data_IF_094988307312
#
_entry.id   IF_094988307312
#
_cell.length_a   1.000
_cell.length_b   1.000
_cell.length_c   1.000
_cell.angle_alpha   90.00
_cell.angle_beta   90.00
_cell.angle_gamma   90.00
#
_symmetry.space_group_name_H-M   'P 1'
#
loop_
_entity.id
_entity.type
_entity.pdbx_description
1 polymer ?
#
# COMPACT_ATOMS: atom_id res chain seq x y z
N UNK A 1 14.74 -3.96 -1.48
CA UNK A 1 15.56 -4.03 -2.59
C UNK A 1 16.73 -4.80 -3.31
N UNK A 2 17.70 -5.35 -3.01
CA UNK A 2 18.25 -6.34 -3.07
C UNK A 2 17.72 -7.09 -3.58
N UNK A 3 16.76 -7.78 -2.96
CA UNK A 3 16.24 -9.01 -3.61
C UNK A 3 15.65 -8.87 -5.17
N UNK A 4 14.87 -7.80 -5.50
CA UNK A 4 14.39 -7.09 -6.51
C UNK A 4 15.24 -6.87 -7.65
N UNK A 5 16.83 -6.34 -7.35
CA UNK A 5 17.82 -5.95 -7.92
C UNK A 5 18.57 -7.38 -8.59
N UNK A 6 18.59 -8.23 -8.08
CA UNK A 6 19.12 -10.01 -7.79
C UNK A 6 18.40 -10.55 -9.01
N UNK A 7 16.82 -10.06 -9.12
CA UNK A 7 15.57 -10.55 -10.19
C UNK A 7 15.83 -9.38 -11.60
N UNK A 8 16.91 -8.55 -11.49
CA UNK A 8 16.99 -7.74 -12.31
C UNK A 8 15.89 -6.31 -12.21
N UNK A 9 15.29 -6.23 -11.34
CA UNK A 9 14.95 -4.57 -11.46
C UNK A 9 15.54 -3.62 -11.52
N UNK A 10 15.54 -2.66 -11.82
CA UNK A 10 16.40 -1.53 -12.73
C UNK A 10 15.90 0.14 -12.54
N UNK A 11 16.55 1.26 -12.01
CA UNK A 11 15.93 2.05 -12.15
C UNK A 11 14.88 2.72 -13.51
N UNK A 12 13.61 3.08 -13.41
CA UNK A 12 12.35 3.15 -14.06
C UNK A 12 11.68 2.26 -14.03
N UNK A 13 12.35 0.96 -13.72
CA UNK A 13 11.14 0.12 -13.82
C UNK A 13 9.91 0.16 -13.17
N UNK A 14 9.05 -0.42 -13.37
CA UNK A 14 7.38 -0.17 -12.34
C UNK A 14 7.28 -1.60 -11.61
N UNK A 15 6.97 -1.04 -10.64
CA UNK A 15 6.53 -2.10 -9.50
C UNK A 15 5.03 -2.54 -9.20
N UNK A 16 4.15 -3.06 -9.62
CA UNK A 16 2.43 -3.63 -9.63
C UNK A 16 3.06 -3.86 -7.73
N UNK A 17 1.91 -3.52 -6.73
CA UNK A 17 1.94 -3.46 -5.74
C UNK A 17 0.17 -4.09 -4.93
N UNK A 18 0.31 -5.54 -4.81
CA UNK A 18 -1.70 -6.05 -4.85
C UNK A 18 -1.81 -6.67 -3.74
N UNK A 19 -2.95 -5.64 -2.81
CA UNK A 19 -3.00 -6.75 -1.62
C UNK A 19 -3.91 -5.84 -0.23
N UNK A 20 -4.31 -6.20 0.46
CA UNK A 20 -4.50 -5.63 2.08
C UNK A 20 -3.03 -4.55 2.39
N UNK A 21 -3.29 -3.81 3.45
CA UNK A 21 -2.46 -3.24 4.08
C UNK A 21 -1.83 -3.26 5.02
N UNK A 22 -0.64 -4.03 4.33
CA UNK A 22 0.43 -5.29 5.18
C UNK A 22 1.87 -4.73 5.42
N UNK A 23 2.48 -4.69 6.24
CA UNK A 23 4.05 -4.01 6.86
C UNK A 23 5.16 -4.58 4.77
N UNK A 24 5.07 -5.94 4.71
CA UNK A 24 5.64 -6.33 3.65
C UNK A 24 5.12 -5.56 2.53
N UNK A 25 3.64 -4.89 1.80
CA UNK A 25 3.26 -4.46 1.07
C UNK A 25 4.59 -2.98 0.77
N UNK A 26 4.25 -2.24 1.93
CA UNK A 26 4.67 -1.01 2.09
C UNK A 26 6.49 -0.99 1.91
N UNK A 27 6.69 -2.04 2.61
CA UNK A 27 8.50 -2.07 2.55
C UNK A 27 8.86 -2.58 0.66
N UNK A 28 7.79 -2.92 0.27
CA UNK A 28 7.81 -3.17 -1.26
C UNK A 28 7.72 -2.07 -1.75
N UNK A 29 7.05 -1.33 -1.60
CA UNK A 29 7.57 0.25 -2.20
C UNK A 29 8.37 0.85 -2.11
N UNK A 30 8.82 1.15 -0.65
CA UNK A 30 10.40 1.47 -0.50
C UNK A 30 11.30 0.89 -1.23
N UNK A 31 11.66 -0.32 -1.19
CA UNK A 31 12.66 -1.76 -2.19
C UNK A 31 12.72 -1.03 -3.38
N UNK A 32 11.65 -0.68 -3.98
CA UNK A 32 11.12 -0.39 -5.60
C UNK A 32 11.95 1.16 -5.19
N UNK A 33 11.80 1.94 -4.76
CA UNK A 33 12.04 3.40 -4.68
C UNK A 33 13.43 3.27 -4.63
N UNK A 34 13.59 2.95 -3.35
CA UNK A 34 15.55 2.85 -2.96
C UNK A 34 16.27 1.97 -4.20
N UNK A 35 15.57 1.44 -5.27
CA UNK A 35 16.47 1.46 -6.32
C UNK A 35 16.16 2.39 -7.91
N UNK A 36 15.61 3.34 -7.79
CA UNK A 36 14.67 4.59 -8.22
C UNK A 36 13.73 3.98 -9.23
N UNK A 37 13.04 2.78 -9.00
CA UNK A 37 12.14 2.41 -9.76
C UNK A 37 10.47 2.91 -9.39
N UNK A 38 9.60 2.72 -9.56
CA UNK A 38 8.28 3.84 -9.22
C UNK A 38 7.35 2.20 -9.12
N UNK A 39 6.81 2.35 -7.66
CA UNK A 39 5.86 1.86 -7.72
C UNK A 39 4.32 2.01 -8.04
N UNK A 40 3.22 1.03 -8.19
CA UNK A 40 1.94 1.54 -8.72
C UNK A 40 1.43 0.58 -7.91
N UNK A 41 0.51 1.00 -6.84
CA UNK A 41 -0.44 -0.03 -5.87
C UNK A 41 -1.59 0.07 -6.61
N UNK A 42 -2.17 -1.11 -7.05
CA UNK A 42 -3.52 -1.18 -7.53
C UNK A 42 -4.51 -1.80 -6.30
N UNK A 43 -5.28 -1.32 -6.60
CA UNK A 43 -6.76 -2.27 -5.93
C UNK A 43 -7.08 -3.25 -6.03
N UNK A 44 -7.03 -4.17 -4.72
CA UNK A 44 -7.01 -5.79 -4.72
C UNK A 44 -8.17 -6.20 -5.01
N UNK A 45 -9.62 -5.60 -4.56
CA UNK A 45 -10.80 -5.96 -5.15
C UNK A 45 -11.30 -5.65 -6.81
N UNK A 46 -10.00 -4.87 -7.18
CA UNK A 46 -10.38 -4.91 -8.69
C UNK A 46 -10.45 -6.53 -9.35
N UNK A 47 -11.40 -6.30 -10.90
CA UNK A 47 -11.11 -7.27 -11.23
C UNK A 47 -10.10 -7.60 -12.18
N UNK A 48 -9.47 -8.41 -12.91
CA UNK A 48 -8.36 -9.11 -13.84
C UNK A 48 -8.41 -8.30 -14.90
N UNK A 49 -9.44 -7.88 -15.58
CA UNK A 49 -9.60 -6.80 -16.57
C UNK A 49 -9.53 -5.61 -16.43
N UNK A 50 -9.79 -4.97 -15.22
CA UNK A 50 -9.36 -3.65 -14.71
C UNK A 50 -7.52 -3.42 -14.28
N UNK A 51 -7.25 -4.27 -13.80
CA UNK A 51 -6.05 -4.44 -13.42
C UNK A 51 -4.89 -4.60 -14.85
N UNK A 52 -5.54 -5.14 -15.58
CA UNK A 52 -4.49 -5.63 -16.91
C UNK A 52 -4.73 -4.40 -17.73
N UNK A 53 -5.38 -2.94 -17.94
CA UNK A 53 -5.09 -2.03 -18.06
C UNK A 53 -4.07 -1.35 -17.88
N UNK A 54 -4.30 -1.19 -16.31
CA UNK A 54 -3.14 -0.35 -15.62
C UNK A 54 -1.91 -0.95 -15.88
N UNK A 55 -1.86 -2.26 -15.72
CA UNK A 55 -0.32 -3.33 -15.96
C UNK A 55 0.52 -2.72 -17.01
N UNK A 56 -0.50 -2.79 -18.14
CA UNK A 56 -0.40 -2.46 -19.58
C UNK A 56 0.17 -0.70 -19.97
N UNK A 57 -0.65 -0.44 -19.09
CA UNK A 57 -0.74 0.98 -19.53
C UNK A 57 0.65 1.79 -18.90
N UNK A 58 1.08 1.50 -17.60
CA UNK A 58 2.15 1.35 -16.74
C UNK A 58 3.29 0.53 -16.94
N UNK A 59 3.20 0.20 -18.15
CA UNK A 59 4.41 -0.84 -18.23
C UNK A 59 5.44 -1.10 -17.47
N UNK A 60 4.54 -2.22 -16.49
CA UNK A 60 4.94 -3.27 -15.29
C UNK A 60 5.23 -4.72 -15.57
N UNK A 61 6.62 -4.90 -15.33
CA UNK A 61 6.98 -6.26 -15.55
C UNK A 61 7.04 -6.87 -14.26
N UNK A 62 6.95 -6.14 -13.01
CA UNK A 62 7.13 -7.39 -11.83
C UNK A 62 5.74 -6.46 -11.17
N UNK A 63 5.51 -7.41 -10.27
CA UNK A 63 4.33 -7.75 -8.95
C UNK A 63 4.72 -8.59 -7.85
N UNK A 64 4.30 -7.62 -6.94
CA UNK A 64 4.52 -8.06 -5.14
C UNK A 64 3.05 -8.05 -4.78
N UNK A 65 2.27 -9.23 -4.68
CA UNK A 65 0.88 -9.12 -4.17
C UNK A 65 0.87 -9.94 -2.85
N UNK A 66 -0.19 -9.92 -2.06
CA UNK A 66 -0.50 -10.74 -1.10
C UNK A 66 -0.44 -12.15 -1.13
N UNK A 67 -1.62 -12.59 -1.74
CA UNK A 67 -1.65 -14.18 -1.75
C UNK A 67 -2.20 -14.89 -2.93
N UNK A 68 -2.80 -16.06 -2.52
CA UNK A 68 -3.07 -16.90 -4.08
C UNK A 68 -4.10 -15.89 -4.63
N UNK A 69 -5.27 -15.18 -3.89
CA UNK A 69 -6.22 -14.39 -4.74
C UNK A 69 -5.45 -13.07 -5.94
N UNK A 70 -4.66 -12.61 -5.68
CA UNK A 70 -3.85 -11.67 -6.36
C UNK A 70 -2.93 -12.63 -7.37
N UNK A 71 -2.46 -13.83 -7.06
CA UNK A 71 -1.50 -14.33 -8.24
C UNK A 71 -2.61 -15.00 -9.36
N UNK A 72 -3.93 -15.55 -8.70
CA UNK A 72 -4.78 -16.05 -9.93
C UNK A 72 -4.93 -15.47 -11.07
N UNK A 73 -5.30 -14.08 -10.29
CA UNK A 73 -5.40 -12.24 -11.14
C UNK A 73 -4.53 -12.26 -11.81
N UNK A 74 -3.50 -12.25 -11.64
CA UNK A 74 -2.35 -11.84 -12.69
C UNK A 74 -2.09 -13.17 -13.09
N UNK A 75 -1.96 -14.12 -13.31
CA UNK A 75 -2.14 -15.64 -14.02
C UNK A 75 -3.20 -15.36 -15.25
N UNK A 76 -4.23 -14.80 -14.99
CA UNK A 76 -5.56 -15.00 -16.17
C UNK A 76 -5.21 -13.79 -17.08
N UNK A 77 -4.46 -12.21 -16.32
CA UNK A 77 -4.11 -11.56 -17.18
C UNK A 77 -2.90 -12.07 -18.09
N UNK A 78 -2.49 -12.83 -17.25
CA UNK A 78 -0.94 -13.13 -18.02
C UNK A 78 -1.17 -14.07 -19.29
N UNK A 79 -2.45 -15.11 -19.15
CA UNK A 79 -2.84 -15.82 -20.52
C UNK A 79 -3.31 -15.42 -21.48
N UNK A 80 -3.36 -13.83 -21.55
CA UNK A 80 -3.24 -12.61 -22.72
C UNK A 80 -2.55 -11.74 -23.20
N UNK A 81 -1.01 -11.81 -21.82
CA UNK A 81 -0.34 -11.09 -22.21
C UNK A 81 1.19 -11.31 -21.43
N UNK A 82 1.83 -11.52 -21.98
CA UNK A 82 3.33 -12.38 -20.99
C UNK A 82 4.30 -11.21 -20.10
N UNK A 83 3.50 -9.77 -20.37
CA UNK A 83 4.52 -8.48 -19.86
C UNK A 83 5.38 -8.92 -18.43
N UNK A 84 4.60 -9.49 -17.70
CA UNK A 84 4.64 -9.53 -16.21
C UNK A 84 5.90 -10.80 -16.03
N UNK A 85 6.89 -10.41 -15.95
CA UNK A 85 8.32 -11.03 -15.71
C UNK A 85 8.59 -11.68 -14.80
N UNK A 86 8.30 -11.16 -13.43
CA UNK A 86 8.27 -11.84 -12.17
C UNK A 86 6.69 -11.21 -11.14
N UNK A 87 6.68 -12.29 -10.63
CA UNK A 87 5.85 -12.36 -9.73
C UNK A 87 5.97 -12.55 -7.90
N UNK A 88 5.90 -12.23 -6.69
CA UNK A 88 6.36 -12.13 -5.66
C UNK A 88 5.03 -12.38 -5.20
N UNK A 89 4.92 -13.26 -4.14
CA UNK A 89 3.70 -13.53 -3.09
C UNK A 89 4.54 -13.59 -1.60
N UNK A 90 3.62 -12.56 -0.65
CA UNK A 90 3.53 -12.35 0.61
C UNK A 90 3.38 -14.17 1.37
N UNK A 91 1.95 -13.61 1.26
CA UNK A 91 1.17 -15.09 2.02
C UNK A 91 1.07 -16.76 1.29
N UNK A 92 1.92 -17.86 1.68
CA UNK A 92 2.47 -18.88 1.04
C UNK A 92 1.19 -19.91 1.18
N UNK A 93 0.14 -18.89 1.51
CA UNK A 93 -1.68 -20.02 2.00
C UNK A 93 -1.85 -20.06 0.60
N UNK A 94 -2.78 -21.51 0.53
CA UNK A 94 -2.82 -21.84 -0.76
C UNK A 94 -1.46 -21.86 -1.65
N UNK A 95 -0.29 -21.76 -2.01
CA UNK A 95 -0.08 -21.85 -3.02
C UNK A 95 1.44 -22.48 -3.41
N UNK A 96 0.80 -23.85 -3.19
CA UNK A 96 1.61 -25.57 -3.15
C UNK A 96 1.72 -25.61 -4.12
N UNK A 97 0.55 -25.34 -5.10
CA UNK A 97 0.27 -26.43 -6.33
C UNK A 97 0.85 -25.59 -7.21
N UNK A 98 1.85 -24.00 -7.41
CA UNK A 98 2.01 -23.00 -8.46
C UNK A 98 3.32 -23.46 -8.59
N UNK A 99 4.04 -23.41 -9.57
CA UNK A 99 5.16 -23.76 -10.19
C UNK A 99 5.33 -23.13 -10.98
N UNK A 100 5.86 -22.00 -11.54
CA UNK A 100 5.78 -21.28 -12.95
C UNK A 100 7.21 -20.80 -12.25
N UNK A 101 8.39 -20.43 -13.18
CA UNK A 101 9.97 -20.06 -13.13
C UNK A 101 9.74 -18.55 -13.15
N UNK A 102 8.46 -17.61 -13.25
CA UNK A 102 8.12 -15.99 -12.80
C UNK A 102 7.59 -16.23 -11.79
N UNK A 103 7.26 -16.67 -10.78
CA UNK A 103 6.45 -16.62 -9.18
C UNK A 103 7.36 -17.36 -8.55
N UNK A 104 7.70 -16.55 -7.16
CA UNK A 104 8.33 -17.49 -6.40
C UNK A 104 7.84 -15.86 -4.73
N UNK A 105 8.24 -16.51 -3.65
CA UNK A 105 7.79 -16.31 -2.41
C UNK A 105 8.77 -14.50 -2.09
N UNK A 106 8.43 -13.93 -1.70
CA UNK A 106 9.22 -12.68 -0.81
C UNK A 106 10.32 -13.11 0.01
N UNK A 107 10.03 -14.25 0.98
CA UNK A 107 10.87 -14.52 1.55
C UNK A 107 12.23 -15.42 0.48
N UNK A 108 11.82 -16.37 -0.37
CA UNK A 108 12.60 -16.58 -1.37
C UNK A 108 13.55 -15.08 -1.67
N UNK A 109 12.64 -14.41 -2.60
CA UNK A 109 13.99 -13.24 -2.69
C UNK A 109 14.33 -12.37 -1.65
N UNK A 110 13.81 -12.07 -1.24
CA UNK A 110 14.42 -11.57 0.60
C UNK A 110 15.88 -12.05 0.79
N UNK A 111 16.13 -13.81 0.29
CA UNK A 111 17.65 -14.40 0.42
C UNK A 111 18.35 -14.35 -0.45
N UNK A 112 17.59 -14.25 -2.07
CA UNK A 112 18.96 -13.62 -2.88
C UNK A 112 18.92 -12.54 -2.80
N UNK A 113 18.61 -11.80 -2.23
CA UNK A 113 18.70 -9.93 -1.95
C UNK A 113 20.08 -10.10 -0.96
N UNK A 114 20.04 -10.83 0.19
CA UNK A 114 20.75 -11.10 0.85
C UNK A 114 22.34 -11.46 0.98
N UNK A 115 22.13 -12.74 -0.30
CA UNK A 115 23.53 -13.35 -1.28
C UNK A 115 23.83 -12.22 -1.90
N UNK A 116 23.32 -11.40 -2.73
CA UNK A 116 23.41 -10.66 -3.70
C UNK A 116 24.02 -9.15 -3.46
N UNK A 117 23.29 -8.87 -1.78
CA UNK A 117 24.25 -7.99 -1.23
C UNK A 117 25.71 -7.88 -0.81
N UNK A 118 26.14 -9.50 -0.08
CA UNK A 118 27.06 -9.92 0.13
C UNK A 118 28.25 -9.86 -0.91
N UNK A 119 27.34 -10.73 -2.61
CA UNK A 119 28.27 -10.83 -3.07
C UNK A 119 28.33 -8.93 -3.81
N UNK A 120 27.73 -7.91 -3.93
CA UNK A 120 28.13 -6.47 -4.41
C UNK A 120 27.87 -5.58 -3.20
N UNK A 121 28.83 -5.40 -2.64
CA UNK A 121 28.84 -4.38 -1.07
C UNK A 121 28.54 -3.02 -1.47
N UNK A 122 28.22 -2.25 -0.90
CA UNK A 122 27.92 -0.90 -1.47
C UNK A 122 26.96 -0.84 -2.40
N UNK A 123 26.39 -1.60 -3.14
CA UNK A 123 25.41 -1.21 -4.06
C UNK A 123 23.98 -0.47 -3.94
N UNK A 124 23.40 -1.22 -2.60
CA UNK A 124 22.37 -0.68 -2.26
C UNK A 124 22.37 0.99 -2.12
N UNK A 125 23.49 1.36 -0.98
CA UNK A 125 23.67 2.89 -0.69
C UNK A 125 23.91 3.33 -1.80
N UNK A 126 24.38 3.14 -3.36
CA UNK A 126 24.96 3.37 -4.37
C UNK A 126 23.56 4.07 -5.11
N UNK A 127 22.20 2.91 -5.08
CA UNK A 127 21.59 2.99 -5.94
C UNK A 127 20.24 4.22 -5.20
N UNK A 128 20.48 3.92 -3.91
CA UNK A 128 19.56 4.86 -2.75
C UNK A 128 20.08 6.61 -2.75
N UNK A 129 21.46 6.52 -3.33
CA UNK A 129 21.95 8.14 -3.16
C UNK A 129 22.13 8.51 -4.33
N UNK A 130 21.56 7.61 -5.54
CA UNK A 130 21.52 7.99 -7.12
C UNK A 130 20.06 8.69 -7.17
N UNK A 131 18.76 8.38 -6.03
CA UNK A 131 17.65 9.19 -6.42
C UNK A 131 17.48 10.36 -6.18
N UNK A 132 16.75 11.45 -6.42
CA UNK A 132 16.55 12.54 -6.38
C UNK A 132 15.13 13.00 -6.29
N UNK A 133 14.90 14.20 -5.55
CA UNK A 133 13.50 14.75 -5.07
C UNK A 133 12.66 15.02 -6.59
N UNK A 134 13.22 15.35 -7.70
CA UNK A 134 12.58 15.24 -9.01
C UNK A 134 12.33 13.88 -9.38
N UNK A 135 12.36 13.03 -9.33
CA UNK A 135 12.33 11.66 -9.48
C UNK A 135 10.80 11.14 -9.07
N UNK A 136 10.38 9.91 -10.41
CA UNK A 136 9.20 10.02 -10.09
C UNK A 136 8.93 8.84 -8.63
N UNK A 137 8.24 9.13 -7.38
CA UNK A 137 8.43 8.49 -6.32
C UNK A 137 6.70 7.44 -6.56
N UNK A 138 5.94 7.63 -6.72
CA UNK A 138 5.36 6.40 -7.25
C UNK A 138 3.67 7.23 -8.24
N UNK A 139 3.25 5.90 -8.62
CA UNK A 139 2.36 6.15 -9.57
C UNK A 139 1.12 5.84 -9.18
N UNK A 140 -0.16 6.29 -9.15
CA UNK A 140 -1.17 6.36 -8.42
C UNK A 140 -2.55 6.50 -9.64
N UNK A 141 -3.12 5.09 -9.80
CA UNK A 141 -4.12 4.91 -10.79
C UNK A 141 -5.66 6.00 -9.98
N UNK A 142 -6.37 6.66 -11.12
CA UNK A 142 -7.54 7.27 -10.86
C UNK A 142 -8.80 7.10 -11.66
N UNK A 143 -9.89 6.72 -11.10
CA UNK A 143 -11.05 6.97 -12.38
C UNK A 143 -10.88 7.85 -12.94
N UNK A 144 -10.54 7.78 -14.09
CA UNK A 144 -11.01 9.31 -14.88
C UNK A 144 -12.07 9.59 -15.15
N UNK A 145 -12.36 10.83 -15.64
CA UNK A 145 -13.57 11.05 -16.03
C UNK A 145 -14.14 10.89 -17.65
N UNK A 146 -13.06 10.20 -18.15
CA UNK A 146 -13.25 9.58 -19.56
C UNK A 146 -13.36 8.17 -19.68
N UNK A 147 -13.69 7.55 -18.73
CA UNK A 147 -13.71 6.13 -18.68
C UNK A 147 -12.46 5.28 -18.33
N UNK A 148 -11.45 5.34 -18.83
CA UNK A 148 -10.32 4.83 -18.53
C UNK A 148 -9.69 5.50 -16.78
N UNK A 149 -8.91 4.41 -16.47
CA UNK A 149 -8.07 4.85 -15.18
C UNK A 149 -7.01 5.71 -16.17
N UNK A 150 -6.50 7.23 -15.23
CA UNK A 150 -5.25 7.64 -15.47
C UNK A 150 -4.45 7.37 -14.61
N UNK A 151 -3.03 7.26 -14.62
CA UNK A 151 -2.01 7.73 -13.81
C UNK A 151 -1.81 8.46 -13.64
N UNK A 152 -1.53 9.18 -12.28
CA UNK A 152 -0.89 10.05 -11.41
C UNK A 152 0.29 9.93 -11.51
N UNK A 153 1.44 10.87 -12.19
CA UNK A 153 2.59 10.70 -11.33
C UNK A 153 3.09 11.85 -10.50
N UNK A 154 3.69 11.07 -9.55
CA UNK A 154 3.93 11.89 -8.26
C UNK A 154 5.26 12.15 -7.85
N UNK A 155 6.21 13.25 -8.11
CA UNK A 155 7.84 13.08 -7.45
C UNK A 155 8.02 12.73 -5.83
N UNK A 156 9.05 12.41 -5.65
CA UNK A 156 9.51 12.86 -4.21
C UNK A 156 9.02 13.62 -3.85
N UNK A 157 9.70 14.84 -4.16
CA UNK A 157 9.18 15.95 -3.89
C UNK A 157 7.99 16.75 -3.42
N UNK A 158 7.04 16.16 -4.91
CA UNK A 158 5.56 16.01 -5.13
C UNK A 158 4.98 15.75 -2.93
N UNK A 159 5.41 14.00 -2.67
CA UNK A 159 4.90 13.47 -1.74
C UNK A 159 6.01 14.35 -0.52
N UNK A 160 6.66 14.53 -0.60
CA UNK A 160 7.84 14.45 0.96
C UNK A 160 6.96 16.50 1.58
N UNK A 161 7.08 17.38 0.39
CA UNK A 161 6.57 18.21 1.12
C UNK A 161 5.15 18.43 0.97
N UNK A 162 4.02 17.37 0.57
CA UNK A 162 2.96 17.66 0.89
C UNK A 162 2.65 16.88 1.72
N UNK A 163 3.74 15.42 2.75
CA UNK A 163 3.65 14.83 3.99
C UNK A 163 3.98 16.16 4.60
N UNK A 164 5.26 17.08 4.60
CA UNK A 164 5.91 17.85 5.89
C UNK A 164 5.06 19.06 5.86
N UNK A 165 3.75 19.68 4.88
CA UNK A 165 3.19 20.40 4.94
C UNK A 165 1.34 19.97 6.11
N UNK A 166 1.49 18.55 5.45
CA UNK A 166 0.30 18.24 6.79
C UNK A 166 0.68 17.81 8.29
N UNK A 167 1.84 17.45 8.26
CA UNK A 167 2.64 17.37 9.31
C UNK A 167 2.61 18.41 10.22
N UNK A 168 3.21 19.69 9.52
CA UNK A 168 3.05 21.30 10.55
C UNK A 168 1.72 21.69 11.18
N UNK A 169 1.00 21.61 9.58
CA UNK A 169 -0.84 21.59 10.12
C UNK A 169 -1.36 21.00 10.87
N UNK A 170 -1.17 19.62 11.07
CA UNK A 170 -1.99 19.40 12.32
C UNK A 170 -0.94 18.94 13.23
N UNK A 171 0.15 19.52 13.49
CA UNK A 171 1.32 19.24 14.81
C UNK A 171 1.72 17.73 15.22
N UNK A 172 1.46 17.06 14.08
CA UNK A 172 2.16 15.50 14.13
C UNK A 172 3.58 15.67 14.30
N UNK A 173 4.23 14.68 15.16
CA UNK A 173 5.45 14.17 15.68
C UNK A 173 6.09 12.90 15.52
N UNK A 174 6.87 12.28 15.77
CA UNK A 174 7.26 10.78 15.81
C UNK A 174 6.65 9.72 17.02
N UNK A 175 5.67 10.21 17.55
CA UNK A 175 4.67 10.10 18.85
C UNK A 175 3.44 9.40 18.60
N UNK A 176 3.18 10.00 16.94
CA UNK A 176 2.05 9.57 16.83
C UNK A 176 1.73 7.75 16.21
N UNK A 177 0.46 7.23 16.76
CA UNK A 177 0.10 5.64 15.94
C UNK A 177 -0.90 6.03 14.98
N UNK A 178 -0.81 5.31 14.14
CA UNK A 178 -1.90 5.54 12.59
C UNK A 178 -2.09 3.92 12.32
N UNK A 179 -3.80 3.74 12.49
CA UNK A 179 -4.01 2.95 11.86
C UNK A 179 -3.41 2.79 9.84
N UNK A 180 -3.15 1.91 9.46
CA UNK A 180 -3.68 2.02 7.76
C UNK A 180 -4.40 1.10 6.87
N UNK A 181 -5.82 1.64 6.82
CA UNK A 181 -7.06 1.00 6.71
C UNK A 181 -7.64 1.70 5.40
N UNK A 182 -6.68 2.14 4.90
CA UNK A 182 -6.88 3.02 3.44
C UNK A 182 -6.08 2.22 2.34
N UNK A 183 -6.94 1.66 1.22
CA UNK A 183 -6.65 1.20 -0.16
C UNK A 183 -5.33 2.22 -0.56
N UNK A 184 -4.06 0.79 -0.52
CA UNK A 184 -2.39 1.65 -0.77
C UNK A 184 -2.54 2.24 -2.04
N UNK A 185 -4.01 1.90 -3.22
CA UNK A 185 -3.65 2.17 -4.40
C UNK A 185 -4.23 3.56 -4.47
N UNK A 186 -4.95 4.08 -3.00
CA UNK A 186 -5.31 5.50 -2.94
C UNK A 186 -4.51 6.41 -2.46
N UNK A 187 -4.55 7.65 -2.84
CA UNK A 187 -3.10 8.80 -2.72
C UNK A 187 -3.55 9.29 -1.00
N UNK A 188 -4.38 8.88 -0.30
CA UNK A 188 -4.79 9.38 1.01
C UNK A 188 -4.07 8.15 1.79
N UNK A 189 -4.09 6.89 1.68
CA UNK A 189 -3.19 5.92 2.22
C UNK A 189 -1.31 6.26 2.01
N UNK A 190 -0.97 6.69 0.60
CA UNK A 190 0.21 6.90 0.39
C UNK A 190 0.58 7.87 1.20
N UNK A 191 -0.26 8.99 1.36
CA UNK A 191 0.34 9.91 1.94
C UNK A 191 0.22 10.34 3.68
N UNK A 192 -1.08 9.76 3.88
CA UNK A 192 -1.28 9.40 5.65
C UNK A 192 -0.49 8.51 6.29
N UNK A 193 -0.08 7.33 5.57
CA UNK A 193 -0.20 6.25 6.17
C UNK A 193 1.42 5.85 5.75
N UNK A 194 1.85 5.81 4.91
CA UNK A 194 3.23 5.67 3.83
C UNK A 194 4.56 7.18 4.16
N UNK A 195 3.91 8.35 3.36
CA UNK A 195 4.95 9.21 2.97
C UNK A 195 5.04 10.09 4.97
N UNK A 196 4.10 10.43 5.24
CA UNK A 196 3.95 11.07 6.73
C UNK A 196 4.59 10.44 7.42
N UNK A 197 5.16 9.13 7.67
CA UNK A 197 5.29 8.31 8.63
C UNK A 197 6.93 8.21 8.30
N UNK A 198 7.02 8.21 7.25
CA UNK A 198 8.68 8.65 7.32
C UNK A 198 9.48 9.93 7.17
N UNK A 199 8.64 11.17 7.01
CA UNK A 199 8.83 12.45 7.17
C UNK A 199 8.86 12.39 9.01
N UNK A 200 7.62 12.27 9.74
CA UNK A 200 7.36 12.41 10.95
C UNK A 200 8.32 11.61 11.67
N UNK A 201 8.82 10.08 11.03
CA UNK A 201 9.24 9.01 12.10
C UNK A 201 8.02 8.40 13.33
N UNK A 202 6.90 8.22 12.95
CA UNK A 202 5.53 8.02 13.64
C UNK A 202 5.16 6.41 13.19
N UNK A 203 4.89 5.41 14.20
CA UNK A 203 4.59 4.19 13.78
C UNK A 203 2.43 3.92 13.28
N UNK A 204 2.73 3.24 12.16
CA UNK A 204 1.77 2.96 10.94
C UNK A 204 1.36 1.40 11.67
N UNK A 205 0.33 1.15 11.74
CA UNK A 205 -0.76 -0.37 12.10
C UNK A 205 -0.98 -0.48 11.14
N UNK A 206 -0.39 -1.90 10.47
CA UNK A 206 -1.91 -2.58 9.94
C UNK A 206 -2.61 -3.30 10.65
N UNK A 207 -3.87 -3.43 9.88
CA UNK A 207 -4.99 -4.22 10.44
C UNK A 207 -4.69 -5.74 9.83
N UNK A 208 -5.18 -6.58 10.80
CA UNK A 208 -5.33 -8.19 10.28
C UNK A 208 -5.78 -8.74 9.23
N UNK A 209 -7.08 -7.79 8.86
CA UNK A 209 -7.78 -7.97 7.72
C UNK A 209 -9.14 -6.91 7.57
N UNK A 210 -9.52 -6.29 6.50
CA UNK A 210 -10.31 -5.49 6.54
C UNK A 210 -11.89 -5.84 7.38
N UNK A 211 -11.75 -7.09 7.53
CA UNK A 211 -13.13 -7.31 8.74
C UNK A 211 -12.33 -7.06 10.29
N UNK A 212 -11.35 -6.93 10.41
CA UNK A 212 -10.91 -6.27 11.61
C UNK A 212 -10.80 -4.91 12.31
N UNK A 213 -10.37 -4.38 11.21
CA UNK A 213 -10.54 -2.85 11.30
C UNK A 213 -10.94 -2.24 12.32
N UNK A 214 -12.25 -2.68 13.15
CA UNK A 214 -13.33 -1.56 13.77
C UNK A 214 -12.57 -2.18 15.08
N UNK A 215 -12.16 -3.66 15.51
CA UNK A 215 -11.46 -4.00 16.80
C UNK A 215 -9.63 -3.62 17.04
N UNK A 216 -8.96 -3.06 15.60
CA UNK A 216 -7.79 -2.99 15.98
C UNK A 216 -7.90 -1.75 16.24
N UNK A 217 -8.50 -1.12 15.25
CA UNK A 217 -8.82 0.73 15.66
C UNK A 217 -9.00 0.89 16.96
N UNK A 218 -9.64 0.02 17.82
CA UNK A 218 -9.79 -0.06 19.77
C UNK A 218 -8.82 -0.46 20.16
N UNK A 219 -8.54 -1.43 19.88
CA UNK A 219 -7.18 -2.25 20.65
C UNK A 219 -5.70 -0.86 20.07
N UNK A 220 -5.40 -0.22 19.20
CA UNK A 220 -4.03 0.34 19.01
C UNK A 220 -4.52 1.91 19.59
N UNK A 221 -5.77 2.20 19.37
CA UNK A 221 -5.70 3.58 19.97
C UNK A 221 -5.36 4.55 19.48
N UNK A 222 -5.21 4.81 17.57
CA UNK A 222 -4.65 5.34 16.94
C UNK A 222 -4.37 7.12 17.51
N UNK A 223 -3.74 7.60 17.84
CA UNK A 223 -3.84 8.92 17.92
C UNK A 223 -3.71 10.10 16.75
N UNK A 224 -3.84 9.57 15.50
CA UNK A 224 -4.01 10.28 14.33
C UNK A 224 -4.80 9.49 13.41
N UNK A 225 -5.94 9.53 12.62
CA UNK A 225 -5.71 8.55 11.40
C UNK A 225 -7.21 9.52 10.87
N UNK A 226 -6.42 9.46 9.37
CA UNK A 226 -7.92 10.27 8.46
C UNK A 226 -8.94 9.38 8.10
N UNK A 227 -9.72 9.70 7.98
CA UNK A 227 -11.73 8.82 7.63
C UNK A 227 -12.57 9.89 6.46
N UNK A 228 -12.58 8.76 5.46
CA UNK A 228 -13.55 9.81 4.49
C UNK A 228 -14.72 9.84 5.25
N UNK A 229 -15.63 10.71 4.98
CA UNK A 229 -17.14 11.56 5.24
C UNK A 229 -18.21 9.75 5.71
N UNK A 230 -17.75 8.61 4.45
CA UNK A 230 -18.48 7.48 4.69
C UNK A 230 -18.10 6.64 6.11
N UNK A 231 -16.77 6.61 6.44
CA UNK A 231 -16.76 5.97 7.56
C UNK A 231 -17.06 6.96 8.90
N UNK A 232 -17.53 8.03 9.02
CA UNK A 232 -18.18 8.60 10.22
C UNK A 232 -19.52 8.74 10.01
N UNK A 233 -20.24 8.78 8.83
CA UNK A 233 -21.53 8.21 8.61
C UNK A 233 -21.69 6.93 9.35
N UNK A 234 -21.09 6.10 9.10
CA UNK A 234 -20.91 4.53 9.55
C UNK A 234 -21.05 4.20 10.62
N UNK A 235 -20.44 5.18 11.48
CA UNK A 235 -19.79 5.14 12.91
C UNK A 235 -21.20 5.95 13.59
N UNK A 236 -21.51 6.82 12.76
CA UNK A 236 -23.01 7.69 13.21
C UNK A 236 -24.14 6.77 13.29
N UNK A 237 -24.35 5.94 12.39
CA UNK A 237 -25.26 4.65 11.99
C UNK A 237 -25.79 4.01 13.11
N UNK A 238 -24.18 3.61 13.28
CA UNK A 238 -24.18 2.84 14.08
C UNK A 238 -24.15 2.65 15.74
N UNK A 239 -23.95 4.05 16.40
CA UNK A 239 -24.17 4.36 17.23
C UNK A 239 -25.64 4.84 17.56
N UNK A 240 -26.73 5.72 16.46
CA UNK A 240 -27.88 5.77 16.89
C UNK A 240 -28.56 4.74 17.09
N UNK A 241 -28.23 3.68 16.23
CA UNK A 241 -28.65 2.07 16.05
C UNK A 241 -28.68 1.57 17.95
N UNK A 242 -27.73 1.41 18.01
CA UNK A 242 -27.21 1.23 19.77
C UNK A 242 -27.94 1.95 20.70
N UNK A 243 -27.91 3.12 19.99
CA UNK A 243 -28.96 3.95 21.33
C UNK A 243 -30.25 3.68 21.21
N UNK A 244 -31.02 3.86 19.90
CA UNK A 244 -32.61 3.22 20.14
C UNK A 244 -32.34 1.70 20.70
N UNK A 245 -31.78 0.92 20.74
CA UNK A 245 -31.86 -0.38 21.83
C UNK A 245 -31.06 -0.24 23.04
N UNK A 246 -31.00 1.14 24.13
CA UNK A 246 -30.31 1.47 24.64
C UNK A 246 -31.64 1.59 25.90
N UNK A 247 -30.89 1.00 27.34
CA UNK A 247 -31.78 1.56 28.03
C UNK A 247 -32.50 3.10 28.34
N UNK A 248 -33.66 3.03 28.97
CA UNK A 248 -33.91 4.65 28.85
C UNK A 248 -33.21 5.38 29.81
N UNK A 249 -32.59 5.42 30.47
CA UNK A 249 -31.51 6.06 31.37
C UNK A 249 -30.25 6.73 30.50
N UNK A 250 -29.28 5.44 29.68
CA UNK A 250 -28.82 5.99 28.40
C UNK A 250 -29.42 6.95 27.55
N UNK A 251 -30.56 6.67 27.26
CA UNK A 251 -31.00 6.94 25.74
C UNK A 251 -31.25 9.11 26.60
N UNK A 252 -31.78 8.95 27.72
CA UNK A 252 -32.04 10.37 28.15
C UNK A 252 -30.34 10.89 28.88
N UNK A 253 -29.65 10.08 29.01
CA UNK A 253 -28.16 10.75 29.05
C UNK A 253 -27.47 11.27 27.52
N UNK A 254 -27.90 10.12 26.71
CA UNK A 254 -27.14 10.69 25.14
C UNK A 254 -27.99 11.72 24.92
N UNK A 255 -29.27 11.93 24.76
CA UNK A 255 -30.00 13.15 24.31
C UNK A 255 -29.78 14.28 24.98
N UNK A 256 -29.47 13.96 26.10
CA UNK A 256 -29.08 15.97 26.87
C UNK A 256 -27.33 16.20 26.73
N UNK A 257 -26.46 15.30 26.42
CA UNK A 257 -25.40 15.73 26.03
C UNK A 257 -24.83 15.91 24.53
N UNK A 258 -25.86 15.30 23.59
CA UNK A 258 -26.03 15.73 22.17
C UNK A 258 -26.61 17.06 21.56
N UNK A 259 -27.49 17.38 22.52
CA UNK A 259 -28.15 18.86 22.14
C UNK A 259 -27.27 20.07 21.92
#
# INVERSE_FOLDING_TARGET
ACGLAALGFKAGDKLAIIGDNRPCLYMSMAAAQCLGGVPVPLYQDSVAKEMAFVLDNADVHFAIVEDQEQVDKLLEIRDGNDAIGHILYDDPRGMRHYDFPFLDSIEQAQKLGREFDQANPGFFEQQAKAVDGDDIAIMLYTSGTTGNPKGVVLTYDNVIITARNGIVREGLTENEEVLAYLPMAWVGDNLFSYAQSFVAGFTVNCPESGATILTDLREIGPTYYFAPPRVYENMLTQVMIRMEDASRIKQRMFHYFMA
#
